data_IF_475598369209
#
_entry.id   IF_475598369209
#
_cell.length_a   1.000
_cell.length_b   1.000
_cell.length_c   1.000
_cell.angle_alpha   90.00
_cell.angle_beta   90.00
_cell.angle_gamma   90.00
#
_symmetry.space_group_name_H-M   'P 1'
#
loop_
_entity.id
_entity.type
_entity.pdbx_description
1 polymer ?
#
# COMPACT_ATOMS: atom_id res chain seq x y z
N UNK A 1 18.09 13.61 -31.69
CA UNK A 1 16.73 13.63 -32.19
C UNK A 1 16.07 12.17 -31.08
N UNK A 2 16.56 10.87 -31.38
CA UNK A 2 16.05 9.62 -30.97
C UNK A 2 15.71 9.69 -29.29
N UNK A 3 16.28 10.08 -28.79
CA UNK A 3 15.88 10.67 -27.36
C UNK A 3 15.05 11.79 -26.88
N UNK A 4 14.89 12.43 -27.36
CA UNK A 4 13.24 13.52 -27.64
C UNK A 4 12.06 12.82 -28.28
N UNK A 5 12.35 11.97 -28.69
CA UNK A 5 11.17 11.27 -29.80
C UNK A 5 11.01 9.90 -28.44
N UNK A 6 11.81 9.51 -27.94
CA UNK A 6 11.34 8.14 -26.92
C UNK A 6 10.75 9.20 -25.92
N UNK A 7 10.81 10.09 -25.32
CA UNK A 7 10.73 11.12 -24.11
C UNK A 7 8.71 11.07 -24.59
N UNK A 8 8.67 11.75 -25.55
CA UNK A 8 7.86 11.92 -26.50
C UNK A 8 6.80 10.97 -26.48
N UNK A 9 6.93 9.91 -26.51
CA UNK A 9 6.80 8.94 -26.80
C UNK A 9 6.07 7.38 -25.46
N UNK A 10 6.82 8.05 -24.32
CA UNK A 10 6.95 7.55 -22.85
C UNK A 10 5.72 8.47 -22.27
N UNK A 11 6.05 9.55 -22.92
CA UNK A 11 4.61 10.55 -21.94
C UNK A 11 3.17 10.37 -22.75
N UNK A 12 3.42 10.08 -24.37
CA UNK A 12 2.04 10.06 -24.72
C UNK A 12 1.42 8.77 -24.01
N UNK A 13 2.48 7.36 -23.91
CA UNK A 13 2.05 6.53 -23.15
C UNK A 13 1.13 6.58 -21.65
N UNK A 14 2.04 7.59 -21.02
CA UNK A 14 1.66 7.62 -19.54
C UNK A 14 -0.10 8.24 -19.62
N UNK A 15 -0.18 9.56 -20.96
CA UNK A 15 -1.30 10.20 -20.91
C UNK A 15 -2.44 9.05 -20.99
N UNK A 16 -1.80 8.16 -22.23
CA UNK A 16 -3.29 7.12 -22.68
C UNK A 16 -3.61 6.59 -21.41
N UNK A 17 -2.42 5.68 -20.58
CA UNK A 17 -3.05 4.69 -19.64
C UNK A 17 -3.92 5.81 -18.69
N UNK A 18 -3.68 7.03 -18.39
CA UNK A 18 -4.59 7.97 -17.56
C UNK A 18 -5.46 7.71 -17.91
N UNK A 19 -6.06 7.73 -19.04
CA UNK A 19 -7.48 8.24 -20.04
C UNK A 19 -8.00 6.92 -19.90
N UNK A 20 -7.16 5.37 -19.74
CA UNK A 20 -8.20 4.77 -20.05
C UNK A 20 -8.26 3.89 -18.77
N UNK A 21 -7.39 3.88 -17.79
CA UNK A 21 -7.18 3.49 -16.31
C UNK A 21 -8.73 4.32 -15.99
N UNK A 22 -8.41 5.87 -15.76
CA UNK A 22 -9.79 6.37 -15.23
C UNK A 22 -11.16 6.74 -15.64
N UNK A 23 -11.57 6.19 -17.49
CA UNK A 23 -12.46 5.85 -17.52
C UNK A 23 -13.27 4.77 -16.79
N UNK A 24 -12.30 3.50 -16.85
CA UNK A 24 -13.04 2.28 -16.63
C UNK A 24 -14.00 2.57 -14.82
N UNK A 25 -15.32 1.97 -15.01
CA UNK A 25 -16.09 2.08 -13.58
C UNK A 25 -15.68 1.27 -12.52
N UNK A 26 -14.44 0.45 -12.82
CA UNK A 26 -13.66 -0.93 -12.08
C UNK A 26 -12.70 0.01 -11.04
N UNK A 27 -11.94 0.80 -11.60
CA UNK A 27 -10.87 1.90 -10.97
C UNK A 27 -11.71 2.72 -9.81
N UNK A 28 -12.84 2.87 -9.58
CA UNK A 28 -13.98 3.56 -9.01
C UNK A 28 -14.08 2.55 -7.93
N UNK A 29 -14.74 1.43 -8.23
CA UNK A 29 -14.74 0.36 -7.75
C UNK A 29 -13.88 0.44 -6.27
N UNK A 30 -12.81 -0.28 -6.94
CA UNK A 30 -11.41 -0.73 -6.27
C UNK A 30 -10.56 0.07 -5.52
N UNK A 31 -10.66 1.32 -6.36
CA UNK A 31 -10.04 2.51 -5.34
C UNK A 31 -10.72 3.51 -4.85
N UNK A 32 -12.05 3.70 -4.78
CA UNK A 32 -12.78 4.39 -4.18
C UNK A 32 -13.75 3.64 -3.40
N UNK A 33 -14.47 2.70 -4.11
CA UNK A 33 -15.47 2.35 -3.20
C UNK A 33 -15.20 0.85 -1.95
N UNK A 34 -14.46 0.37 -2.19
CA UNK A 34 -14.09 -0.20 -1.59
C UNK A 34 -13.21 -0.09 -0.44
N UNK A 35 -12.20 0.44 -0.52
CA UNK A 35 -11.52 0.89 0.38
C UNK A 35 -12.10 1.83 1.31
N UNK A 36 -13.18 2.77 1.11
CA UNK A 36 -14.08 3.86 1.72
C UNK A 36 -15.07 3.13 2.52
N UNK A 37 -15.49 2.01 2.25
CA UNK A 37 -16.34 1.02 2.57
C UNK A 37 -15.63 0.02 4.14
N UNK A 38 -14.39 -0.58 3.68
CA UNK A 38 -13.98 -1.22 4.54
C UNK A 38 -13.02 0.03 5.74
N UNK A 39 -12.50 0.93 4.98
CA UNK A 39 -11.87 1.47 6.29
C UNK A 39 -13.16 2.44 7.42
N UNK A 40 -14.10 2.71 6.88
CA UNK A 40 -15.43 3.02 7.63
C UNK A 40 -15.72 1.68 8.46
N UNK A 41 -15.94 0.70 8.29
CA UNK A 41 -16.13 -0.87 9.05
C UNK A 41 -14.62 -0.77 10.07
N UNK A 42 -13.74 -0.61 9.55
CA UNK A 42 -12.39 -0.29 10.72
C UNK A 42 -12.68 0.49 11.40
N UNK A 43 -12.73 2.01 11.27
CA UNK A 43 -12.84 2.88 11.97
C UNK A 43 -13.84 2.80 13.27
N UNK A 44 -15.27 2.26 12.70
CA UNK A 44 -16.39 2.38 13.82
C UNK A 44 -15.87 1.23 14.91
N UNK A 45 -15.40 0.01 14.09
CA UNK A 45 -15.15 -0.94 15.02
C UNK A 45 -14.03 -0.79 15.97
N UNK A 46 -13.16 -0.45 15.61
CA UNK A 46 -11.97 0.14 16.69
C UNK A 46 -12.07 1.76 17.25
N UNK A 47 -12.94 2.27 16.83
CA UNK A 47 -13.21 4.00 17.41
C UNK A 47 -13.18 3.61 18.82
N UNK A 48 -14.33 2.66 19.65
CA UNK A 48 -14.13 2.48 21.89
C UNK A 48 -12.24 2.44 22.05
N UNK A 49 -11.91 1.39 21.23
CA UNK A 49 -10.71 0.67 21.89
C UNK A 49 -9.91 2.22 21.52
N UNK A 50 -9.55 2.57 20.78
CA UNK A 50 -8.64 3.97 20.32
C UNK A 50 -9.02 4.81 21.83
N UNK A 51 -10.38 5.15 21.85
CA UNK A 51 -10.81 6.39 23.07
C UNK A 51 -10.43 5.80 24.42
N UNK A 52 -10.51 4.60 25.10
CA UNK A 52 -10.28 4.06 25.81
C UNK A 52 -8.90 3.86 26.42
N UNK A 53 -7.59 3.54 25.13
CA UNK A 53 -6.83 3.58 25.47
C UNK A 53 -5.74 4.93 24.57
N UNK A 54 -6.53 6.20 24.59
CA UNK A 54 -5.77 7.23 23.74
C UNK A 54 -4.91 6.88 22.62
N UNK A 55 -5.06 5.94 21.92
CA UNK A 55 -4.25 5.41 20.72
C UNK A 55 -4.55 6.15 19.69
N UNK A 56 -4.60 7.47 19.32
CA UNK A 56 -4.21 7.98 17.88
C UNK A 56 -3.97 7.42 16.63
N UNK A 57 -2.58 6.59 17.22
CA UNK A 57 -1.87 5.75 16.51
C UNK A 57 -2.25 5.14 15.43
N UNK A 58 -3.27 4.36 15.75
CA UNK A 58 -4.05 3.51 14.83
C UNK A 58 -4.43 4.17 13.57
N UNK A 59 -4.69 5.36 13.51
CA UNK A 59 -5.22 5.36 12.35
C UNK A 59 -3.81 6.09 11.46
N UNK A 60 -2.88 6.07 11.40
CA UNK A 60 -1.32 6.14 11.08
C UNK A 60 -1.91 4.56 9.99
N UNK A 61 -1.95 3.39 10.70
CA UNK A 61 -2.00 2.44 10.35
C UNK A 61 -3.31 2.14 9.18
N UNK A 62 -4.17 2.40 9.54
CA UNK A 62 -5.23 2.94 8.40
C UNK A 62 -5.48 3.34 7.38
N UNK A 63 -4.60 4.55 7.72
CA UNK A 63 -4.15 5.15 6.39
C UNK A 63 -3.43 4.45 4.99
N UNK A 64 -2.85 3.59 5.29
CA UNK A 64 -2.24 2.57 4.64
C UNK A 64 -3.07 1.45 4.00
N UNK A 65 -4.05 1.35 4.78
CA UNK A 65 -4.98 0.33 3.60
C UNK A 65 -5.70 0.69 2.56
N UNK A 66 -5.58 1.60 1.56
CA UNK A 66 -6.52 1.76 0.58
C UNK A 66 -5.19 1.47 -0.30
N UNK A 67 -4.00 1.64 -0.08
CA UNK A 67 -2.94 1.19 -1.05
C UNK A 67 -2.83 -0.47 -1.28
N UNK A 68 -3.72 -1.20 -0.50
CA UNK A 68 -3.75 -2.42 -0.54
C UNK A 68 -4.85 -2.83 -1.45
N UNK A 69 -5.56 -2.18 -1.81
CA UNK A 69 -6.96 -2.24 -3.26
C UNK A 69 -5.87 -1.93 -4.40
N UNK A 70 -4.84 -1.29 -4.30
CA UNK A 70 -3.78 -1.62 -5.86
C UNK A 70 -3.45 -2.89 -6.39
N UNK A 71 -3.21 -3.82 -5.71
CA UNK A 71 -3.45 -5.10 -5.45
C UNK A 71 -4.22 -5.86 -6.71
N UNK A 72 -5.69 -5.13 -6.70
CA UNK A 72 -7.14 -5.84 -6.84
C UNK A 72 -6.81 -5.03 -8.49
N UNK A 73 -6.50 -3.91 -8.03
CA UNK A 73 -7.00 -2.54 -9.48
C UNK A 73 -5.62 -3.09 -10.66
N UNK A 74 -4.07 -3.21 -10.14
CA UNK A 74 -3.23 -3.45 -10.75
C UNK A 74 -2.96 -4.86 -11.71
N UNK A 75 -3.56 -5.77 -11.44
CA UNK A 75 -3.61 -7.21 -11.32
C UNK A 75 -4.70 -7.36 -12.54
N UNK A 76 -6.00 -6.60 -12.49
CA UNK A 76 -6.97 -6.39 -13.64
C UNK A 76 -6.12 -5.75 -14.43
N UNK A 77 -5.71 -4.35 -14.53
CA UNK A 77 -5.22 -4.00 -15.61
C UNK A 77 -4.31 -4.56 -16.22
N UNK A 78 -3.71 -5.33 -15.64
CA UNK A 78 -2.32 -6.22 -16.71
C UNK A 78 -2.78 -7.47 -16.98
N UNK A 79 -3.45 -8.20 -16.39
CA UNK A 79 -5.04 -9.34 -16.81
C UNK A 79 -5.55 -8.70 -17.88
N UNK A 80 -6.50 -7.97 -18.00
CA UNK A 80 -7.30 -7.50 -19.17
C UNK A 80 -6.07 -6.96 -20.73
N UNK A 81 -5.23 -6.05 -19.94
CA UNK A 81 -3.83 -5.82 -21.07
C UNK A 81 -3.31 -6.97 -22.28
N UNK A 82 -2.53 -7.75 -21.22
CA UNK A 82 -2.38 -8.39 -21.79
C UNK A 82 -3.38 -9.31 -22.69
N UNK A 83 -4.58 -9.64 -22.40
CA UNK A 83 -5.54 -10.19 -23.10
C UNK A 83 -6.05 -9.53 -24.26
N UNK A 84 -5.93 -7.76 -24.41
CA UNK A 84 -6.44 -6.98 -25.11
C UNK A 84 -5.32 -6.91 -26.32
N UNK A 85 -5.72 -6.09 -27.60
CA UNK A 85 -4.80 -5.49 -28.43
C UNK A 85 -3.28 -4.81 -27.90
N UNK A 86 -3.86 -4.10 -27.05
CA UNK A 86 -2.97 -3.00 -26.48
C UNK A 86 -1.20 -3.66 -26.41
N UNK A 87 -1.10 -4.62 -26.05
CA UNK A 87 0.72 -5.01 -25.94
C UNK A 87 1.01 -4.80 -27.39
N UNK A 88 0.23 -5.50 -28.24
CA UNK A 88 0.00 -5.49 -29.60
C UNK A 88 0.49 -3.91 -30.51
N UNK A 89 -0.07 -3.06 -29.84
CA UNK A 89 -0.21 -2.17 -30.33
C UNK A 89 1.53 -1.22 -29.40
N UNK A 90 1.66 -1.59 -28.64
CA UNK A 90 2.80 -1.09 -27.47
C UNK A 90 4.09 -1.87 -28.34
N UNK A 91 4.22 -3.10 -29.34
CA UNK A 91 5.28 -3.29 -30.22
C UNK A 91 5.09 -2.18 -31.50
N UNK A 92 4.03 -1.34 -31.35
CA UNK A 92 4.09 -0.72 -32.75
C UNK A 92 4.38 0.91 -32.57
N UNK A 93 4.26 0.79 -30.75
CA UNK A 93 4.66 2.02 -30.13
C UNK A 93 6.13 2.20 -30.07
N UNK A 94 6.58 1.25 -30.30
CA UNK A 94 7.98 1.19 -30.06
C UNK A 94 8.73 1.49 -28.76
N UNK A 95 8.06 0.93 -27.78
CA UNK A 95 8.53 1.00 -26.06
C UNK A 95 9.14 -0.09 -25.49
N UNK A 96 10.09 -0.07 -25.05
CA UNK A 96 10.66 -1.22 -24.28
C UNK A 96 9.64 -1.56 -23.05
N UNK A 97 9.82 -3.24 -22.67
CA UNK A 97 9.02 -3.50 -21.88
C UNK A 97 8.73 -3.38 -20.18
N UNK A 98 10.08 -2.87 -20.09
CA UNK A 98 10.65 -1.85 -18.34
C UNK A 98 10.17 -0.47 -18.84
N UNK A 99 9.96 0.26 -19.98
CA UNK A 99 8.97 1.75 -20.16
C UNK A 99 7.99 1.67 -19.37
N UNK A 100 7.10 0.83 -20.39
CA UNK A 100 5.92 0.36 -20.23
C UNK A 100 5.46 -0.07 -18.67
N UNK A 101 6.08 -1.19 -17.93
CA UNK A 101 5.79 -1.12 -16.48
C UNK A 101 6.59 0.15 -15.72
N UNK A 102 7.05 1.29 -16.19
CA UNK A 102 7.56 2.21 -14.93
C UNK A 102 6.50 3.23 -15.79
N UNK A 103 6.00 2.93 -16.70
CA UNK A 103 4.77 4.52 -17.33
C UNK A 103 3.39 3.83 -16.43
N UNK A 104 3.27 2.58 -16.16
CA UNK A 104 2.09 2.16 -15.21
C UNK A 104 2.16 2.29 -13.87
N UNK A 105 3.53 1.99 -13.20
CA UNK A 105 3.74 2.19 -12.12
C UNK A 105 3.32 3.79 -11.97
N UNK A 106 4.18 4.65 -12.40
CA UNK A 106 3.80 5.95 -12.36
C UNK A 106 2.32 6.27 -12.56
N UNK A 107 1.41 6.10 -13.11
CA UNK A 107 0.26 6.11 -13.23
C UNK A 107 -0.85 5.84 -12.20
N UNK A 108 -0.29 4.31 -11.70
CA UNK A 108 -1.21 3.91 -11.00
C UNK A 108 -0.76 4.28 -8.95
N UNK A 109 0.46 4.70 -9.33
CA UNK A 109 1.01 5.26 -7.98
C UNK A 109 0.04 6.94 -7.70
N UNK A 110 0.14 7.41 -9.37
CA UNK A 110 -0.27 8.59 -9.17
C UNK A 110 -1.31 8.36 -8.35
N UNK A 111 -2.51 7.61 -8.91
CA UNK A 111 -3.79 7.43 -8.57
C UNK A 111 -4.51 6.76 -7.32
N UNK A 112 -3.19 6.04 -7.03
CA UNK A 112 -3.61 5.66 -5.43
C UNK A 112 -2.99 6.72 -4.54
N UNK A 113 -2.22 7.66 -4.76
CA UNK A 113 -1.70 8.45 -3.92
C UNK A 113 -2.23 9.15 -3.71
N UNK A 114 -3.14 10.09 -5.35
CA UNK A 114 -4.67 10.97 -4.64
C UNK A 114 -5.23 10.39 -3.80
N UNK A 115 -5.73 8.96 -4.10
CA UNK A 115 -7.04 8.33 -3.10
C UNK A 115 -6.78 8.29 -1.90
N UNK A 116 -5.65 7.99 -1.66
CA UNK A 116 -5.29 7.86 0.18
C UNK A 116 -5.67 9.06 0.45
N UNK A 117 -4.98 10.62 -0.17
CA UNK A 117 -5.37 11.69 0.44
C UNK A 117 -7.03 11.96 0.39
N UNK A 118 -7.71 11.53 -0.70
CA UNK A 118 -9.24 11.53 -0.66
C UNK A 118 -9.62 11.23 0.53
N UNK A 119 -9.00 9.69 0.83
CA UNK A 119 -10.13 9.16 1.95
C UNK A 119 -9.00 9.42 3.32
N UNK A 120 -8.18 10.17 3.73
CA UNK A 120 -7.65 10.77 4.63
C UNK A 120 -8.95 11.85 5.17
N UNK A 121 -8.92 12.74 3.83
CA UNK A 121 -9.78 13.57 3.93
C UNK A 121 -11.10 13.20 4.50
N UNK A 122 -11.81 12.04 4.30
CA UNK A 122 -13.15 11.39 3.52
C UNK A 122 -12.97 10.93 5.77
N UNK A 123 -11.90 10.39 6.11
CA UNK A 123 -12.53 10.37 7.79
C UNK A 123 -12.28 11.60 8.73
N UNK A 124 -11.44 12.85 7.78
CA UNK A 124 -11.70 14.04 8.71
C UNK A 124 -13.36 14.13 8.79
N UNK A 125 -13.90 14.09 7.62
CA UNK A 125 -15.15 14.17 7.57
C UNK A 125 -16.40 13.40 8.40
N UNK A 126 -15.85 11.96 8.52
CA UNK A 126 -16.35 11.50 9.75
C UNK A 126 -16.02 11.58 11.17
N UNK A 127 -15.19 11.95 11.26
CA UNK A 127 -14.43 12.40 12.66
C UNK A 127 -15.34 13.35 13.09
N UNK A 128 -15.85 14.41 12.49
CA UNK A 128 -16.56 15.84 12.65
C UNK A 128 -18.11 15.00 13.50
N UNK A 129 -18.43 14.24 12.83
CA UNK A 129 -19.61 13.89 13.52
C UNK A 129 -19.08 13.37 14.91
N UNK A 130 -18.03 13.02 15.52
CA UNK A 130 -17.64 12.60 17.11
C UNK A 130 -17.89 13.80 17.65
N UNK A 131 -17.56 13.63 19.21
CA UNK A 131 -16.77 14.68 19.92
C UNK A 131 -15.90 14.40 20.14
N UNK A 132 -14.95 13.45 19.93
CA UNK A 132 -13.51 13.31 20.59
C UNK A 132 -12.74 13.69 19.39
N UNK A 133 -13.06 13.36 18.13
CA UNK A 133 -12.10 13.99 17.19
C UNK A 133 -11.13 13.04 17.35
N UNK A 134 -11.21 11.96 16.89
CA UNK A 134 -9.71 10.61 16.91
C UNK A 134 -8.81 11.07 15.63
N UNK A 135 -9.35 11.52 14.41
CA UNK A 135 -8.81 11.86 13.64
C UNK A 135 -7.94 13.20 13.18
N UNK A 136 -8.50 14.18 14.13
CA UNK A 136 -8.51 15.69 14.12
C UNK A 136 -6.87 15.53 15.12
N UNK A 137 -7.11 14.98 16.53
CA UNK A 137 -6.00 14.63 17.49
C UNK A 137 -4.68 14.00 16.59
N UNK A 138 -4.78 12.66 15.80
CA UNK A 138 -4.24 12.03 15.22
C UNK A 138 -3.35 12.92 14.65
N UNK A 139 -3.63 13.81 13.78
CA UNK A 139 -3.59 15.11 12.86
C UNK A 139 -2.70 16.36 13.91
N UNK A 140 -2.94 16.68 14.80
CA UNK A 140 -2.20 17.60 16.19
C UNK A 140 -1.39 17.10 16.40
N UNK A 141 -1.37 15.46 16.81
CA UNK A 141 0.28 15.04 17.51
C UNK A 141 1.39 14.72 16.38
N UNK A 142 0.98 14.80 14.79
CA UNK A 142 2.35 15.42 13.68
C UNK A 142 2.44 16.83 14.27
N UNK A 143 3.31 17.17 15.30
CA UNK A 143 4.51 17.88 14.88
C UNK A 143 5.54 18.48 14.22
N UNK A 144 6.28 17.43 14.09
CA UNK A 144 7.87 17.12 13.85
C UNK A 144 7.20 16.99 12.29
N UNK A 145 8.83 17.53 11.56
CA UNK A 145 9.10 16.65 9.71
C UNK A 145 9.15 15.65 10.00
N UNK A 146 9.73 15.20 10.47
CA UNK A 146 9.90 13.56 10.68
C UNK A 146 9.35 12.40 10.88
N UNK A 147 7.98 12.65 11.83
CA UNK A 147 6.38 12.18 11.54
C UNK A 147 5.84 12.33 10.48
N UNK A 148 5.94 13.51 10.08
CA UNK A 148 5.02 13.95 8.52
C UNK A 148 6.00 12.92 7.39
N UNK A 149 7.32 12.81 6.94
CA UNK A 149 8.03 12.40 6.35
C UNK A 149 8.11 10.82 6.45
N UNK A 150 8.22 10.26 7.67
CA UNK A 150 7.99 8.90 7.87
C UNK A 150 6.50 8.20 7.46
N UNK A 151 5.27 8.99 7.44
CA UNK A 151 3.73 8.40 7.20
C UNK A 151 4.03 8.64 5.79
N UNK A 152 4.73 9.67 5.00
CA UNK A 152 4.45 9.79 3.92
C UNK A 152 5.50 8.98 3.01
N UNK A 153 6.08 8.17 3.74
CA UNK A 153 7.50 7.46 3.31
C UNK A 153 6.65 5.76 3.21
N UNK A 154 6.53 5.78 4.03
CA UNK A 154 5.48 4.27 4.70
C UNK A 154 4.48 4.66 3.50
N UNK A 155 3.38 5.76 3.23
CA UNK A 155 2.93 5.32 1.83
C UNK A 155 3.34 4.77 0.67
N UNK A 156 4.57 5.70 0.29
CA UNK A 156 5.25 5.68 -0.71
C UNK A 156 5.68 4.10 -1.26
N UNK A 157 6.62 3.63 -0.17
CA UNK A 157 6.85 2.02 0.24
C UNK A 157 5.67 0.81 -0.23
N UNK A 158 4.37 1.24 1.04
CA UNK A 158 3.01 0.67 0.37
C UNK A 158 2.90 0.66 -1.21
N UNK A 159 2.82 1.37 -1.28
CA UNK A 159 2.29 1.80 -3.10
C UNK A 159 3.42 0.92 -3.73
N UNK A 160 4.15 1.01 -4.06
CA UNK A 160 5.78 0.12 -4.68
C UNK A 160 5.64 -0.72 -4.37
N UNK A 161 5.27 -1.69 -3.03
CA UNK A 161 5.35 -3.10 -2.71
C UNK A 161 4.21 -3.95 -3.38
N UNK A 162 2.90 -3.27 -3.21
CA UNK A 162 1.63 -3.42 -3.81
C UNK A 162 1.43 -3.67 -5.00
N UNK A 163 2.33 -2.67 -5.87
CA UNK A 163 1.99 -2.77 -7.22
C UNK A 163 3.42 -3.71 -7.68
N UNK A 164 4.58 -4.27 -7.36
CA UNK A 164 5.06 -5.23 -7.83
C UNK A 164 4.49 -6.74 -7.27
N UNK A 165 3.87 -6.66 -6.37
CA UNK A 165 2.89 -7.81 -5.55
C UNK A 165 2.16 -8.23 -7.10
N UNK A 166 1.26 -7.18 -7.16
CA UNK A 166 0.25 -7.05 -8.35
C UNK A 166 0.67 -7.56 -9.78
N UNK A 167 1.92 -7.38 -9.97
CA UNK A 167 2.73 -7.20 -11.12
C UNK A 167 3.21 -8.80 -10.91
N UNK A 168 3.48 -9.49 -9.90
CA UNK A 168 4.25 -10.78 -9.99
C UNK A 168 2.63 -11.32 -9.85
N UNK A 169 1.63 -11.64 -9.66
CA UNK A 169 0.86 -12.38 -9.22
C UNK A 169 -0.02 -12.75 -10.68
N UNK A 170 0.09 -11.58 -11.15
CA UNK A 170 -1.04 -10.71 -13.02
C UNK A 170 0.18 -11.71 -14.14
N UNK A 171 1.46 -11.19 -13.80
CA UNK A 171 2.23 -12.11 -14.51
C UNK A 171 2.27 -13.46 -14.83
N UNK A 172 2.54 -13.90 -13.48
CA UNK A 172 2.34 -15.34 -12.96
C UNK A 172 1.07 -16.20 -13.44
N UNK A 173 0.08 -15.83 -13.36
CA UNK A 173 -0.88 -16.81 -13.59
C UNK A 173 -2.30 -16.31 -14.69
N UNK A 174 -2.32 -17.06 -15.29
CA UNK A 174 -3.34 -16.43 -16.79
C UNK A 174 -4.56 -16.25 -16.56
N UNK A 175 -5.65 -17.15 -15.74
CA UNK A 175 -6.83 -17.04 -15.03
C UNK A 175 -7.13 -15.79 -14.49
N UNK A 176 -7.99 -14.58 -14.83
CA UNK A 176 -8.27 -13.48 -13.18
C UNK A 176 -8.79 -14.14 -12.75
N UNK A 177 -9.48 -15.27 -12.38
CA UNK A 177 -10.31 -15.57 -11.22
C UNK A 177 -9.01 -15.96 -10.47
N UNK A 178 -8.06 -16.95 -10.75
CA UNK A 178 -7.14 -17.42 -9.66
C UNK A 178 -6.49 -15.97 -8.95
N UNK A 179 -6.06 -15.22 -10.20
CA UNK A 179 -5.28 -13.66 -9.79
C UNK A 179 -6.13 -13.04 -8.99
N UNK A 180 -7.43 -13.07 -8.52
CA UNK A 180 -8.49 -12.41 -7.84
C UNK A 180 -7.89 -13.04 -6.42
N UNK A 181 -8.37 -14.58 -6.74
CA UNK A 181 -8.31 -15.05 -5.03
C UNK A 181 -7.43 -15.23 -4.56
N UNK A 182 -6.22 -15.37 -5.77
CA UNK A 182 -4.68 -15.33 -4.22
C UNK A 182 -4.60 -13.75 -3.83
N UNK A 183 -4.98 -12.58 -4.93
CA UNK A 183 -5.21 -11.11 -4.37
C UNK A 183 -5.93 -10.93 -2.98
N UNK A 184 -7.16 -11.58 -2.66
CA UNK A 184 -7.94 -11.74 -1.76
C UNK A 184 -6.85 -12.54 -0.73
N UNK A 185 -6.59 -13.38 -0.40
CA UNK A 185 -5.28 -14.20 0.10
C UNK A 185 -4.39 -13.53 0.77
N UNK A 186 -3.31 -12.40 -0.14
CA UNK A 186 -2.63 -11.52 0.42
C UNK A 186 -3.18 -10.74 0.91
N UNK A 187 -4.28 -9.96 0.79
CA UNK A 187 -5.17 -8.65 1.02
C UNK A 187 -5.44 -9.29 2.56
N UNK A 188 -6.22 -10.37 2.75
CA UNK A 188 -6.26 -10.64 4.04
C UNK A 188 -4.96 -11.07 5.09
N UNK A 189 -3.98 -11.51 4.23
CA UNK A 189 -3.08 -11.62 5.16
C UNK A 189 -2.09 -10.65 5.78
N UNK A 190 -2.26 -9.64 4.75
CA UNK A 190 -1.82 -8.61 4.82
C UNK A 190 -2.13 -7.57 6.04
N UNK A 191 -3.72 -7.55 6.77
CA UNK A 191 -4.24 -6.75 7.51
C UNK A 191 -4.12 -7.65 8.47
N UNK A 192 -4.13 -9.31 8.43
CA UNK A 192 -4.54 -9.98 9.55
C UNK A 192 -2.64 -10.09 10.45
N UNK A 193 -1.45 -9.81 9.59
CA UNK A 193 -0.51 -10.38 9.61
C UNK A 193 0.62 -8.88 9.69
N UNK A 194 -0.29 -8.01 9.09
CA UNK A 194 0.80 -6.91 9.20
C UNK A 194 0.71 -5.95 10.30
N UNK A 195 0.14 -6.36 11.37
CA UNK A 195 0.09 -5.38 12.29
C UNK A 195 -0.88 -4.23 12.24
N UNK A 196 -1.77 -4.18 11.45
CA UNK A 196 -2.77 -2.74 11.32
C UNK A 196 -3.20 -2.61 12.63
N UNK A 197 -3.46 -3.76 13.69
CA UNK A 197 -4.74 -3.62 14.65
C UNK A 197 -4.00 -4.42 15.80
N UNK A 198 -2.57 -3.58 15.78
CA UNK A 198 -2.02 -3.78 17.08
C UNK A 198 -2.35 -3.20 18.52
N UNK A 199 -3.99 -4.06 19.10
CA UNK A 199 -3.87 -4.51 20.47
C UNK A 199 -4.98 -5.36 20.40
N UNK A 200 -4.80 -6.80 21.23
CA UNK A 200 -5.57 -7.10 22.59
C UNK A 200 -5.23 -8.63 23.17
N UNK A 201 -4.10 -8.64 22.66
CA UNK A 201 -2.93 -9.71 23.31
C UNK A 201 -1.79 -10.12 22.31
N UNK A 202 -0.83 -9.64 22.80
CA UNK A 202 0.53 -9.71 21.59
C UNK A 202 -0.15 -11.06 21.14
N UNK A 203 0.05 -11.39 19.79
CA UNK A 203 -0.51 -12.76 19.35
C UNK A 203 0.60 -13.68 19.84
N UNK A 204 0.06 -14.71 19.97
CA UNK A 204 0.28 -15.96 20.51
C UNK A 204 2.07 -15.93 19.25
N UNK A 205 3.09 -16.76 19.76
CA UNK A 205 4.59 -16.71 19.26
C UNK A 205 4.67 -17.02 17.81
N UNK A 206 3.45 -17.64 16.92
CA UNK A 206 3.62 -17.91 15.95
C UNK A 206 3.17 -17.14 15.02
N UNK A 207 2.15 -16.41 15.28
CA UNK A 207 1.80 -14.91 14.72
C UNK A 207 2.24 -14.25 14.43
N UNK A 208 3.83 -13.42 15.57
CA UNK A 208 4.30 -12.62 15.52
C UNK A 208 5.63 -13.15 14.45
N UNK A 209 6.23 -14.48 14.03
CA UNK A 209 7.34 -15.28 13.95
C UNK A 209 6.48 -15.07 11.74
N UNK A 210 5.03 -15.52 11.42
CA UNK A 210 4.52 -15.39 10.73
C UNK A 210 4.61 -13.91 10.09
N UNK A 211 4.06 -13.11 10.72
CA UNK A 211 4.27 -11.62 10.73
C UNK A 211 5.70 -10.97 9.65
N UNK A 212 6.45 -11.99 10.39
CA UNK A 212 8.04 -11.32 9.47
C UNK A 212 7.79 -11.64 8.02
N UNK A 213 6.82 -12.40 7.44
CA UNK A 213 7.43 -12.58 6.46
C UNK A 213 6.35 -11.70 5.25
N UNK A 214 5.48 -11.08 6.10
CA UNK A 214 4.35 -10.07 5.51
C UNK A 214 5.06 -9.24 5.16
N UNK A 215 5.42 -8.47 4.21
CA UNK A 215 5.64 -7.02 3.84
C UNK A 215 5.16 -6.04 4.62
N UNK A 216 3.99 -6.06 4.56
CA UNK A 216 3.25 -4.91 5.16
C UNK A 216 3.13 -4.59 6.79
N UNK A 217 4.23 -5.28 7.44
CA UNK A 217 4.47 -5.76 8.54
C UNK A 217 5.44 -4.23 8.86
N UNK A 218 6.44 -4.55 8.20
CA UNK A 218 7.71 -3.78 7.93
C UNK A 218 6.93 -2.25 7.89
N UNK A 219 6.44 -1.91 7.17
CA UNK A 219 5.63 -0.51 6.66
C UNK A 219 5.14 0.03 7.62
N UNK A 220 4.26 -0.71 8.18
CA UNK A 220 3.30 -0.01 9.72
C UNK A 220 3.85 -0.28 10.52
N UNK A 221 5.60 -0.77 11.01
CA UNK A 221 5.80 -0.39 12.07
C UNK A 221 7.20 0.57 11.00
N UNK A 222 7.20 1.07 10.42
CA UNK A 222 7.79 2.29 10.08
C UNK A 222 6.76 3.43 10.60
N UNK A 223 5.72 3.27 9.94
CA UNK A 223 4.89 4.55 10.14
C UNK A 223 4.74 5.08 12.08
N UNK A 224 4.57 3.48 12.44
CA UNK A 224 4.43 3.74 13.90
C UNK A 224 6.07 4.39 14.84
N UNK A 225 6.64 3.72 14.19
CA UNK A 225 7.99 4.36 14.90
C UNK A 225 8.32 5.77 14.51
N UNK A 226 8.18 6.03 13.59
CA UNK A 226 8.14 7.42 13.03
C UNK A 226 7.42 8.45 13.34
N UNK A 227 6.09 7.95 13.54
CA UNK A 227 4.81 8.83 14.15
C UNK A 227 4.96 8.78 15.69
N UNK A 228 5.15 7.91 16.47
CA UNK A 228 5.85 8.65 17.92
C UNK A 228 7.19 8.73 18.11
N UNK A 229 7.97 8.61 17.26
CA UNK A 229 9.77 9.18 17.69
C UNK A 229 10.28 8.00 18.50
N UNK A 230 10.05 7.15 18.42
CA UNK A 230 10.44 5.75 19.12
C UNK A 230 12.00 5.66 19.04
N UNK A 231 12.32 6.35 18.08
CA UNK A 231 13.72 5.88 17.62
C UNK A 231 14.57 6.85 18.74
N UNK A 232 13.95 8.15 19.08
CA UNK A 232 14.61 9.24 20.15
C UNK A 232 14.35 8.65 20.91
N UNK A 233 13.14 8.81 21.89
CA UNK A 233 12.44 8.16 23.14
C UNK A 233 11.79 6.87 23.48
N UNK A 234 12.57 5.89 24.11
CA UNK A 234 12.07 4.55 23.65
C UNK A 234 10.53 4.58 24.54
N UNK A 235 9.88 5.65 25.38
CA UNK A 235 9.22 5.57 26.00
C UNK A 235 7.37 6.31 24.71
N UNK A 236 8.07 6.17 23.58
CA UNK A 236 7.09 6.33 22.67
C UNK A 236 6.95 4.85 22.16
N UNK A 237 7.51 4.08 22.48
CA UNK A 237 6.65 2.48 22.30
C UNK A 237 5.62 1.98 22.85
N UNK A 238 5.42 2.87 23.64
CA UNK A 238 3.96 2.68 25.18
C UNK A 238 2.94 3.02 24.27
N UNK A 239 3.33 4.24 23.30
CA UNK A 239 2.03 5.05 22.37
C UNK A 239 2.02 3.76 21.79
N UNK A 240 3.03 2.84 21.35
CA UNK A 240 2.60 1.64 19.82
C UNK A 240 1.76 0.17 20.60
N UNK A 241 2.44 -0.02 21.42
CA UNK A 241 2.08 -1.28 22.20
C UNK A 241 1.83 -1.01 24.17
N UNK A 242 1.00 -1.35 24.66
CA UNK A 242 0.60 -1.15 25.69
C UNK A 242 1.32 -1.36 27.14
N UNK A 243 2.29 -2.17 27.16
CA UNK A 243 3.51 -2.78 27.56
C UNK A 243 4.80 -3.31 27.25
N UNK A 244 5.67 -2.59 27.53
CA UNK A 244 7.17 -3.09 26.80
C UNK A 244 7.71 -4.15 27.74
N UNK A 245 7.22 -4.55 28.32
CA UNK A 245 7.54 -6.18 28.77
C UNK A 245 7.03 -6.87 27.66
N UNK A 246 6.30 -6.92 26.63
CA UNK A 246 5.96 -7.46 25.63
C UNK A 246 6.99 -7.85 24.56
N UNK A 247 7.31 -8.71 23.70
CA UNK A 247 8.18 -8.77 22.68
C UNK A 247 7.93 -7.81 21.66
N UNK A 248 8.51 -6.91 21.56
CA UNK A 248 8.74 -5.57 20.67
C UNK A 248 9.40 -6.23 18.97
N UNK A 249 8.18 -6.34 18.01
CA UNK A 249 8.48 -6.81 17.02
C UNK A 249 9.69 -6.50 16.07
N UNK A 250 10.04 -4.69 16.35
CA UNK A 250 11.06 -3.91 15.93
C UNK A 250 11.69 -3.33 17.16
N UNK A 251 12.81 -3.16 17.47
CA UNK A 251 13.32 -2.21 18.73
C UNK A 251 14.00 -1.00 17.80
N UNK A 252 14.48 -0.69 16.65
CA UNK A 252 15.27 -0.20 16.09
C UNK A 252 14.46 0.11 14.34
N UNK A 253 14.70 1.57 13.96
CA UNK A 253 14.07 2.14 12.70
C UNK A 253 14.20 1.36 11.48
N UNK A 254 15.80 1.05 11.70
CA UNK A 254 16.73 0.69 9.90
C UNK A 254 16.28 -0.98 10.23
N UNK A 255 15.29 -1.77 11.35
CA UNK A 255 15.07 -2.89 10.90
C UNK A 255 14.24 -3.33 10.01
N UNK A 256 12.58 -2.70 10.28
CA UNK A 256 11.94 -2.22 9.10
C UNK A 256 12.22 -1.57 7.71
N UNK A 257 13.13 -0.64 8.04
CA UNK A 257 13.66 0.00 6.73
C UNK A 257 14.11 -0.86 5.58
N UNK A 258 15.13 -1.49 6.11
CA UNK A 258 15.97 -2.69 5.66
C UNK A 258 15.29 -3.80 4.94
N UNK A 259 13.99 -4.11 5.78
CA UNK A 259 13.34 -5.32 5.83
C UNK A 259 12.59 -5.05 4.12
N UNK A 260 11.60 -3.58 4.61
CA UNK A 260 10.79 -3.07 3.46
C UNK A 260 11.66 -3.45 1.92
N UNK A 261 12.95 -2.65 2.47
CA UNK A 261 13.51 -2.46 0.74
C UNK A 261 14.33 -3.85 0.26
N UNK A 262 14.76 -4.79 0.82
CA UNK A 262 14.78 -6.54 0.56
C UNK A 262 13.64 -6.53 0.22
N UNK A 263 12.44 -7.03 0.44
CA UNK A 263 11.27 -7.32 -0.03
C UNK A 263 10.82 -6.25 -1.75
N UNK A 264 10.96 -5.28 -1.50
CA UNK A 264 10.89 -4.67 -2.89
C UNK A 264 11.98 -5.05 -3.53
N UNK A 265 13.11 -4.78 -3.37
CA UNK A 265 14.30 -5.84 -4.12
C UNK A 265 13.73 -6.92 -4.59
N UNK A 266 13.59 -7.60 -3.87
CA UNK A 266 13.40 -9.55 -4.40
C UNK A 266 12.04 -9.58 -5.13
N UNK A 267 10.81 -8.73 -5.08
CA UNK A 267 9.31 -9.43 -5.26
C UNK A 267 9.42 -8.37 -6.74
N UNK A 268 10.13 -7.15 -6.75
CA UNK A 268 10.83 -6.06 -7.98
C UNK A 268 11.34 -6.93 -8.81
N UNK A 269 12.45 -7.98 -8.63
CA UNK A 269 13.41 -8.83 -9.37
C UNK A 269 12.28 -9.81 -10.20
N UNK A 270 11.57 -10.42 -8.98
CA UNK A 270 10.61 -11.43 -9.64
C UNK A 270 9.64 -11.12 -10.24
N UNK A 271 8.83 -10.07 -9.93
CA UNK A 271 7.78 -9.29 -10.73
C UNK A 271 8.14 -9.30 -12.55
N UNK A 272 9.70 -8.51 -12.41
CA UNK A 272 10.04 -8.39 -13.92
C UNK A 272 10.37 -9.29 -14.33
N UNK A 273 10.82 -10.85 -14.14
CA UNK A 273 10.87 -12.51 -14.37
C UNK A 273 9.12 -12.61 -15.07
N UNK A 274 8.33 -12.47 -13.82
CA UNK A 274 7.34 -13.12 -14.06
C UNK A 274 6.53 -12.39 -15.89
N UNK A 275 6.70 -11.34 -15.71
CA UNK A 275 6.24 -10.30 -16.94
C UNK A 275 6.87 -10.80 -18.32
N UNK A 276 8.05 -10.52 -18.45
CA UNK A 276 8.92 -10.53 -19.24
C UNK A 276 8.88 -12.14 -20.20
N UNK A 277 9.14 -13.34 -18.96
CA UNK A 277 9.07 -14.95 -19.58
C UNK A 277 7.66 -14.54 -20.12
N UNK A 278 6.69 -14.47 -19.74
CA UNK A 278 5.41 -14.88 -20.22
C UNK A 278 5.14 -14.06 -21.20
N UNK A 279 5.17 -12.40 -21.42
CA UNK A 279 5.08 -11.89 -22.47
C UNK A 279 6.16 -12.16 -24.15
N UNK A 280 6.26 -13.53 -23.86
CA UNK A 280 7.96 -14.11 -25.09
C UNK A 280 6.66 -15.03 -25.54
N UNK A 281 5.97 -16.11 -25.25
CA UNK A 281 4.80 -16.81 -25.54
C UNK A 281 3.39 -15.99 -26.12
#
# INVERSE_FOLDING_TARGET
>A
MKISQNYKMFNRCISYMFKTILKTSRTYIYMVVAPIILITFVYFFWYQQMLKTSRYIMISSFTLIPALFLLFLGSFIICEWRDSVFLKYLKNFGLNKLQFMAALLIVLFTITFAIIWLIVCYLFLIDLTHQEHIVQNWFNFITLFSQWFGWLFGIILNILIMFFLALLVAGSLKNIYIVQTINILIFIFSLLFGDFLIDLSYATTPAIIIGYFIPQKYITWIVYIFYTQSNYNSNGFFLIVPSVDRNLAFTSIYQPIFGTLIFISTISVGSYFAFVTRFKR
#
